data_IF_134954299012
#
_entry.id   IF_134954299012
#
_cell.length_a   1.000
_cell.length_b   1.000
_cell.length_c   1.000
_cell.angle_alpha   90.00
_cell.angle_beta   90.00
_cell.angle_gamma   90.00
#
_symmetry.space_group_name_H-M   'P 1'
#
loop_
_entity.id
_entity.type
_entity.pdbx_description
1 polymer ?
#
# COMPACT_ATOMS: atom_id res chain seq x y z
N UNK A 1 -6.63 -18.44 -15.73
CA UNK A 1 -5.01 -16.93 -15.43
C UNK A 1 -5.71 -16.39 -14.97
N UNK A 2 -5.06 -16.24 -13.33
CA UNK A 2 -6.25 -14.88 -12.41
C UNK A 2 -4.83 -14.02 -12.80
N UNK A 3 -5.40 -12.79 -13.62
CA UNK A 3 -5.41 -11.61 -13.31
C UNK A 3 -4.32 -11.36 -12.10
N UNK A 4 -3.42 -10.64 -12.24
CA UNK A 4 -3.42 -10.33 -10.77
C UNK A 4 -3.35 -8.54 -10.71
N UNK A 5 -4.67 -8.56 -9.64
CA UNK A 5 -5.03 -7.12 -9.59
C UNK A 5 -3.79 -6.10 -9.49
N UNK A 6 -3.44 -5.35 -9.82
CA UNK A 6 -2.45 -4.10 -9.08
C UNK A 6 -3.46 -3.83 -8.55
N UNK A 7 -1.89 -3.54 -7.30
CA UNK A 7 -2.74 -3.19 -5.49
C UNK A 7 -2.58 -1.49 -5.90
N UNK A 8 -4.17 -0.96 -6.19
CA UNK A 8 -3.94 0.19 -6.18
C UNK A 8 -3.84 1.22 -4.64
N UNK A 9 -2.88 2.72 -5.02
CA UNK A 9 -2.51 2.76 -3.26
C UNK A 9 -3.41 3.74 -3.12
N UNK A 10 -4.03 3.04 -2.14
CA UNK A 10 -5.45 3.98 -1.40
C UNK A 10 -5.08 4.80 -0.59
N UNK A 11 -4.11 4.74 -0.21
CA UNK A 11 -3.66 5.80 1.30
C UNK A 11 -2.35 6.60 0.84
N UNK A 12 -1.89 6.99 -0.57
CA UNK A 12 -1.87 8.20 -1.16
C UNK A 12 -2.96 8.84 -1.36
N UNK A 13 -3.88 8.29 -2.36
CA UNK A 13 -4.87 9.08 -2.50
C UNK A 13 -5.60 9.42 -1.41
N UNK A 14 -6.01 8.81 -0.54
CA UNK A 14 -6.51 9.56 0.64
C UNK A 14 -5.80 10.65 0.74
N UNK A 15 -4.38 10.46 1.48
CA UNK A 15 -3.77 11.81 1.89
C UNK A 15 -3.85 13.10 0.73
N UNK A 16 -4.14 12.76 0.12
CA UNK A 16 -4.63 13.84 -1.37
C UNK A 16 -5.76 14.21 -1.21
N UNK A 17 -6.73 13.00 -1.11
CA UNK A 17 -7.94 13.93 -0.97
C UNK A 17 -8.33 14.38 -0.02
N UNK A 18 -8.00 13.97 1.54
CA UNK A 18 -8.09 14.76 2.66
C UNK A 18 -7.57 15.98 2.82
N UNK A 19 -6.25 16.26 1.64
CA UNK A 19 -6.09 18.13 1.69
C UNK A 19 -6.80 18.81 0.83
N UNK A 20 -7.32 17.91 -0.34
CA UNK A 20 -8.52 18.78 -0.83
C UNK A 20 -9.76 18.87 -0.46
N UNK A 21 -10.29 18.35 0.65
CA UNK A 21 -11.36 18.24 1.16
C UNK A 21 -10.94 19.62 1.90
N UNK A 22 -9.73 19.76 2.72
CA UNK A 22 -9.58 21.07 4.06
C UNK A 22 -8.88 21.68 3.24
N UNK A 23 -8.62 22.15 1.79
CA UNK A 23 -8.21 22.91 1.09
C UNK A 23 -8.40 24.58 1.61
N UNK A 24 -9.80 24.83 1.82
CA UNK A 24 -10.08 26.14 2.36
C UNK A 24 -9.21 26.27 3.55
N UNK A 25 -8.83 25.93 4.74
CA UNK A 25 -8.43 25.61 5.71
C UNK A 25 -7.01 25.67 5.69
N UNK A 26 -6.32 25.40 4.75
CA UNK A 26 -4.67 25.14 4.05
C UNK A 26 -3.93 25.63 4.71
N UNK A 27 -3.86 27.11 4.81
CA UNK A 27 -2.70 28.35 5.81
C UNK A 27 -3.15 27.57 7.39
N UNK A 28 -3.98 26.97 7.58
CA UNK A 28 -4.24 26.67 9.24
C UNK A 28 -3.81 25.44 9.83
N UNK A 29 -3.66 24.20 8.65
CA UNK A 29 -3.59 23.13 9.07
C UNK A 29 -2.00 22.62 7.96
N UNK A 30 -1.48 22.02 8.75
CA UNK A 30 -0.14 21.02 8.72
C UNK A 30 -0.56 19.95 8.74
N UNK A 31 0.31 19.07 7.44
CA UNK A 31 -0.02 17.70 7.24
C UNK A 31 1.46 16.55 7.37
N UNK A 32 1.72 15.95 8.17
CA UNK A 32 2.44 14.95 8.45
C UNK A 32 2.29 13.38 8.42
N UNK A 33 2.39 12.98 7.04
CA UNK A 33 2.13 11.28 6.43
C UNK A 33 3.70 10.82 7.23
N UNK A 34 2.99 9.67 7.59
CA UNK A 34 3.85 8.43 7.80
C UNK A 34 4.84 8.94 9.43
N UNK A 35 4.06 9.27 10.48
CA UNK A 35 5.41 9.78 11.87
C UNK A 35 5.25 8.30 12.34
N UNK A 36 6.53 8.16 12.47
CA UNK A 36 7.62 7.47 13.17
C UNK A 36 7.69 7.44 14.64
N UNK A 37 7.27 5.97 14.91
CA UNK A 37 7.09 6.08 16.66
C UNK A 37 9.16 5.73 16.58
N UNK A 38 9.93 6.49 17.53
CA UNK A 38 10.74 6.04 18.06
C UNK A 38 11.52 5.52 16.82
N UNK A 39 12.97 4.84 17.73
CA UNK A 39 14.10 3.84 16.48
C UNK A 39 13.83 2.60 15.86
N UNK A 40 12.60 2.01 16.78
CA UNK A 40 12.27 0.92 15.40
C UNK A 40 11.24 1.15 14.97
N UNK A 41 11.09 0.98 13.31
CA UNK A 41 10.01 0.60 12.24
C UNK A 41 8.71 0.02 12.63
N UNK A 42 7.75 0.24 13.66
CA UNK A 42 6.37 -0.15 13.47
C UNK A 42 5.75 0.82 12.48
N UNK A 43 6.13 0.89 11.21
CA UNK A 43 5.23 1.97 10.60
C UNK A 43 3.73 1.66 10.76
N UNK A 44 3.51 2.80 10.91
CA UNK A 44 1.37 3.17 11.18
C UNK A 44 1.30 3.61 10.13
N UNK A 45 1.01 3.99 9.53
CA UNK A 45 0.02 4.28 8.11
C UNK A 45 -0.93 5.37 8.88
N UNK A 46 -0.81 6.40 9.78
CA UNK A 46 -1.27 7.18 10.57
C UNK A 46 -0.75 8.67 9.63
N UNK A 47 -2.21 9.69 9.35
CA UNK A 47 -1.63 10.49 9.18
C UNK A 47 -2.02 12.06 10.43
N UNK A 48 -0.85 12.57 10.48
CA UNK A 48 -1.11 13.53 11.48
C UNK A 48 -1.73 15.38 11.09
N UNK A 49 -2.42 15.56 11.41
CA UNK A 49 -2.83 16.86 11.13
C UNK A 49 -2.88 17.93 12.50
N UNK A 50 -1.81 18.57 11.96
CA UNK A 50 -1.48 19.97 12.95
C UNK A 50 -2.41 21.27 12.16
N UNK A 51 -2.66 21.18 13.89
CA UNK A 51 -3.95 22.97 13.34
C UNK A 51 -3.46 23.82 14.17
N UNK A 52 -3.22 24.97 13.64
CA UNK A 52 -2.45 26.50 14.39
C UNK A 52 -3.63 26.85 15.62
N UNK A 53 -3.16 27.32 16.57
CA UNK A 53 -3.79 27.75 17.85
C UNK A 53 -5.14 27.33 17.25
N UNK A 54 -6.15 28.68 18.36
CA UNK A 54 -7.57 28.80 18.51
C UNK A 54 -8.49 28.10 17.11
N UNK A 55 -7.75 28.10 16.01
CA UNK A 55 -8.57 28.41 14.44
C UNK A 55 -9.46 27.41 14.90
N UNK A 56 -10.50 27.26 13.95
CA UNK A 56 -11.96 26.78 14.11
C UNK A 56 -12.30 26.56 12.73
N UNK A 57 -11.85 24.92 12.28
CA UNK A 57 -12.10 24.74 11.41
C UNK A 57 -13.65 24.23 10.99
N UNK A 58 -13.76 25.35 9.70
CA UNK A 58 -15.40 25.06 9.02
C UNK A 58 -15.89 24.13 8.54
N UNK A 59 -15.03 23.19 7.93
CA UNK A 59 -15.30 22.03 7.15
C UNK A 59 -15.61 20.90 8.04
N UNK A 60 -16.88 20.27 7.72
CA UNK A 60 -17.44 19.61 8.67
C UNK A 60 -16.79 18.44 9.13
N UNK A 61 -15.94 17.91 8.17
CA UNK A 61 -15.42 16.46 8.58
C UNK A 61 -14.01 17.07 9.63
N UNK A 62 -13.67 18.37 9.52
CA UNK A 62 -12.48 19.06 10.31
C UNK A 62 -13.00 19.59 11.53
N UNK A 63 -14.45 19.84 12.11
CA UNK A 63 -15.04 20.85 13.20
C UNK A 63 -14.46 19.94 14.26
N UNK A 64 -13.97 18.46 14.51
CA UNK A 64 -13.84 18.13 15.92
C UNK A 64 -12.04 18.42 16.19
N UNK A 65 -11.37 18.99 14.68
CA UNK A 65 -9.80 18.87 15.40
C UNK A 65 -9.48 19.95 15.96
N UNK A 66 -8.57 19.68 16.75
CA UNK A 66 -7.17 20.25 17.72
C UNK A 66 -6.44 19.99 17.51
N UNK A 67 -5.59 20.76 18.53
CA UNK A 67 -3.68 21.10 17.90
C UNK A 67 -3.44 19.74 17.04
N UNK A 68 -3.72 18.71 17.66
CA UNK A 68 -3.14 17.15 16.59
C UNK A 68 -4.00 16.27 16.94
N UNK A 69 -4.17 15.96 14.98
CA UNK A 69 -5.24 15.33 14.70
C UNK A 69 -5.07 13.91 13.57
N UNK A 70 -4.99 13.25 14.85
CA UNK A 70 -4.19 11.46 14.14
C UNK A 70 -5.48 10.98 13.48
N UNK A 71 -5.60 10.92 12.06
CA UNK A 71 -6.42 10.28 11.20
C UNK A 71 -6.05 8.71 10.43
N UNK A 72 -7.00 8.13 10.97
CA UNK A 72 -6.51 6.42 10.27
C UNK A 72 -7.47 6.48 9.23
N UNK A 73 -6.82 5.38 8.10
CA UNK A 73 -7.61 5.27 6.72
C UNK A 73 -7.26 3.74 6.41
N UNK A 74 -8.96 3.88 6.28
CA UNK A 74 -9.43 2.04 6.20
C UNK A 74 -9.58 2.09 4.41
N UNK A 75 -8.88 1.49 3.50
CA UNK A 75 -9.71 1.02 2.11
C UNK A 75 -10.47 1.13 2.07
N UNK A 76 -11.20 0.81 1.06
CA UNK A 76 -12.54 0.27 0.70
C UNK A 76 -12.87 -1.66 0.68
N UNK A 77 -11.65 -2.20 0.59
CA UNK A 77 -11.66 -3.77 0.69
C UNK A 77 -11.38 -4.10 2.28
N UNK A 78 -11.11 -3.32 3.18
CA UNK A 78 -10.60 -3.35 4.50
C UNK A 78 -12.32 -2.31 5.43
N UNK A 79 -11.99 -3.84 6.94
CA UNK A 79 -12.78 -3.28 7.28
C UNK A 79 -12.26 -2.78 9.26
N UNK A 80 -12.63 -1.70 9.30
CA UNK A 80 -12.42 -0.97 10.69
C UNK A 80 -12.88 -2.02 11.55
N UNK A 81 -11.70 -2.25 12.46
CA UNK A 81 -12.45 -3.28 13.65
C UNK A 81 -11.92 -2.77 14.98
N UNK A 82 -11.92 -3.60 15.70
CA UNK A 82 -11.73 -3.28 17.36
C UNK A 82 -10.42 -3.24 17.54
N UNK A 83 -9.16 -4.00 17.26
CA UNK A 83 -7.85 -4.28 17.25
C UNK A 83 -7.05 -2.47 16.26
N UNK A 84 -7.68 -2.32 15.23
CA UNK A 84 -7.57 -1.17 14.70
C UNK A 84 -7.73 0.05 15.39
N UNK A 85 -8.58 0.21 16.11
CA UNK A 85 -9.68 0.88 17.49
C UNK A 85 -8.08 0.75 18.31
N UNK A 86 -7.83 0.00 18.58
CA UNK A 86 -6.76 -0.03 19.85
C UNK A 86 -5.03 0.52 19.39
N UNK A 87 -5.07 -0.04 18.06
CA UNK A 87 -3.82 0.12 17.67
C UNK A 87 -3.58 1.95 17.63
N UNK A 88 -4.95 2.70 17.24
CA UNK A 88 -4.35 3.93 16.86
C UNK A 88 -4.68 4.88 18.23
N UNK A 89 -5.69 4.35 19.14
CA UNK A 89 -5.81 4.78 20.32
C UNK A 89 -4.35 4.84 21.57
N UNK A 90 -3.53 3.43 21.12
CA UNK A 90 -2.28 3.14 21.63
C UNK A 90 -1.02 4.38 20.91
N UNK A 91 -1.40 4.71 20.00
CA UNK A 91 -0.32 5.73 19.03
C UNK A 91 -0.60 6.96 19.74
N UNK A 92 -2.02 6.96 20.29
CA UNK A 92 -2.18 8.76 20.25
C UNK A 92 -1.23 8.96 21.64
N UNK A 93 -2.00 7.59 22.44
CA UNK A 93 -0.99 7.86 23.99
C UNK A 93 0.39 7.87 23.62
N UNK A 94 1.02 6.89 22.96
CA UNK A 94 2.65 7.28 22.22
C UNK A 94 2.92 8.74 21.68
N UNK A 95 2.21 9.39 21.17
CA UNK A 95 2.76 10.50 20.46
C UNK A 95 2.68 11.43 21.98
N UNK A 96 1.52 11.47 22.53
CA UNK A 96 1.92 12.65 23.75
C UNK A 96 2.70 12.02 24.39
N UNK A 97 3.43 10.94 24.76
CA UNK A 97 4.39 10.52 25.71
C UNK A 97 5.71 10.89 25.14
N UNK A 98 6.02 10.95 23.60
CA UNK A 98 7.05 11.15 23.06
C UNK A 98 7.58 13.06 22.52
N UNK A 99 6.72 14.04 22.72
CA UNK A 99 6.38 14.83 23.08
C UNK A 99 7.56 16.08 23.74
N UNK A 100 8.30 16.46 23.28
CA UNK A 100 9.62 17.35 23.42
C UNK A 100 9.62 18.53 23.51
N UNK A 101 9.54 19.80 24.88
CA UNK A 101 9.53 19.12 26.13
C UNK A 101 8.48 18.58 26.64
N UNK A 102 8.57 17.54 28.08
CA UNK A 102 7.62 16.84 28.47
C UNK A 102 6.45 17.31 28.79
N UNK A 103 5.51 16.75 28.43
CA UNK A 103 4.14 17.59 28.79
C UNK A 103 3.91 18.60 27.75
N UNK A 104 4.67 18.67 26.46
CA UNK A 104 4.64 19.72 25.87
C UNK A 104 3.01 19.84 25.05
N UNK A 105 2.24 18.18 24.75
CA UNK A 105 1.01 18.01 24.49
C UNK A 105 0.42 17.57 25.10
N UNK A 106 -1.00 18.68 25.45
CA UNK A 106 -1.83 17.96 26.01
C UNK A 106 -2.95 16.82 25.84
N UNK A 107 -3.24 16.00 26.30
CA UNK A 107 -3.91 14.85 26.14
C UNK A 107 -5.48 15.21 25.37
N UNK A 108 -6.24 16.35 25.84
CA UNK A 108 -7.26 16.96 25.70
C UNK A 108 -6.91 17.88 23.94
N UNK A 109 -5.67 18.10 23.50
CA UNK A 109 -5.32 18.65 22.44
C UNK A 109 -5.21 17.17 21.03
N UNK A 110 -5.69 16.23 21.50
CA UNK A 110 -5.67 15.31 20.49
C UNK A 110 -6.39 14.86 20.23
N UNK A 111 -6.93 14.48 18.79
CA UNK A 111 -8.16 14.06 18.27
C UNK A 111 -8.02 12.34 17.62
N UNK A 112 -8.48 11.79 17.64
CA UNK A 112 -8.45 10.66 16.63
C UNK A 112 -9.80 10.24 15.34
N UNK A 113 -9.51 10.47 14.22
CA UNK A 113 -10.23 10.17 13.28
C UNK A 113 -10.38 8.72 12.21
N UNK A 114 -11.24 7.76 12.48
CA UNK A 114 -11.22 6.80 11.49
C UNK A 114 -12.20 7.12 10.30
N UNK A 115 -11.57 6.63 9.60
CA UNK A 115 -11.62 6.63 7.84
C UNK A 115 -12.18 5.35 7.58
N UNK A 116 -13.35 5.11 7.36
CA UNK A 116 -13.78 4.12 6.61
C UNK A 116 -14.56 3.95 5.32
N UNK A 117 -14.73 3.26 4.61
CA UNK A 117 -15.97 2.84 3.52
C UNK A 117 -17.24 2.46 4.18
N UNK A 118 -17.09 1.44 4.92
CA UNK A 118 -18.33 0.95 5.34
C UNK A 118 -18.65 1.19 6.95
N UNK A 119 -20.00 1.16 7.62
CA UNK A 119 -20.60 1.10 8.56
C UNK A 119 -19.29 0.23 9.56
N UNK A 120 -18.96 0.15 10.12
CA UNK A 120 -17.98 -0.50 10.88
C UNK A 120 -19.07 -1.25 12.45
N UNK A 121 -19.80 -1.85 12.02
CA UNK A 121 -20.85 -2.73 13.02
C UNK A 121 -20.08 -3.20 13.99
N UNK A 122 -19.14 -4.17 13.95
CA UNK A 122 -18.86 -4.50 15.22
C UNK A 122 -17.74 -3.74 15.89
N UNK A 123 -16.98 -2.50 15.81
CA UNK A 123 -16.26 -1.95 16.83
C UNK A 123 -17.61 -0.86 17.30
N UNK A 124 -18.38 -0.64 16.68
CA UNK A 124 -19.52 0.72 17.39
C UNK A 124 -20.54 -0.35 18.39
N UNK A 125 -20.48 -1.84 17.75
CA UNK A 125 -20.97 -2.67 19.35
C UNK A 125 -20.40 -2.36 20.36
N UNK A 126 -19.39 -3.17 20.04
CA UNK A 126 -18.27 -2.93 21.00
C UNK A 126 -17.97 -1.24 22.01
N UNK A 127 -17.96 -0.47 20.98
CA UNK A 127 -17.67 1.19 22.02
C UNK A 127 -18.95 1.43 22.53
N UNK A 128 -20.37 0.75 22.21
CA UNK A 128 -21.09 0.72 22.85
C UNK A 128 -21.63 -0.29 23.94
N UNK A 129 -21.36 -1.42 24.02
CA UNK A 129 -21.57 -2.25 25.10
C UNK A 129 -20.73 -2.60 26.33
N UNK A 130 -19.13 -2.33 25.74
CA UNK A 130 -18.31 -2.84 26.45
C UNK A 130 -17.49 -1.36 26.98
N UNK A 131 -17.29 -0.46 26.12
CA UNK A 131 -16.66 0.89 26.37
C UNK A 131 -17.77 1.51 26.86
N UNK A 132 -19.20 1.54 26.95
CA UNK A 132 -20.19 2.20 27.35
C UNK A 132 -20.02 3.61 26.79
N UNK A 133 -19.63 3.94 25.09
CA UNK A 133 -19.69 5.08 25.00
C UNK A 133 -21.03 5.11 24.18
N UNK A 134 -21.07 7.05 24.02
CA UNK A 134 -22.30 7.07 23.08
C UNK A 134 -21.81 7.29 21.64
N UNK A 135 -22.43 6.90 20.92
CA UNK A 135 -21.93 7.35 18.73
C UNK A 135 -23.09 8.18 18.72
N UNK A 136 -22.92 9.59 18.63
CA UNK A 136 -23.82 10.38 17.83
C UNK A 136 -23.31 11.07 16.72
N UNK A 137 -24.63 10.93 15.44
CA UNK A 137 -24.25 11.62 14.39
C UNK A 137 -24.39 13.33 14.23
N UNK A 138 -23.13 13.67 13.91
CA UNK A 138 -23.43 15.00 13.44
C UNK A 138 -23.75 15.71 12.62
N UNK A 139 -23.23 14.68 10.86
CA UNK A 139 -23.97 15.25 10.04
C UNK A 139 -23.44 13.51 9.06
N UNK A 140 -24.10 14.24 7.72
CA UNK A 140 -24.03 12.90 6.89
C UNK A 140 -21.95 12.21 7.01
N UNK A 141 -22.41 10.76 7.26
CA UNK A 141 -21.43 10.05 7.29
C UNK A 141 -20.30 10.22 8.30
N UNK A 142 -20.83 11.41 9.13
CA UNK A 142 -19.94 12.19 10.56
C UNK A 142 -20.42 11.71 11.81
N UNK A 143 -20.00 10.93 12.71
CA UNK A 143 -20.02 10.28 13.64
C UNK A 143 -19.07 10.60 15.13
N UNK A 144 -19.89 11.53 16.18
CA UNK A 144 -18.57 11.45 17.10
C UNK A 144 -18.98 10.22 17.94
N UNK A 145 -17.99 10.26 18.72
CA UNK A 145 -17.70 8.51 20.19
C UNK A 145 -17.79 9.76 21.38
N UNK A 146 -18.87 9.63 22.12
CA UNK A 146 -18.57 10.65 23.45
C UNK A 146 -18.42 9.67 24.72
N UNK A 147 -17.89 9.90 25.18
CA UNK A 147 -17.27 9.26 26.75
C UNK A 147 -15.98 8.88 26.74
N UNK A 148 -15.24 9.36 25.85
CA UNK A 148 -13.83 9.61 26.02
C UNK A 148 -13.23 10.74 26.36
N UNK A 149 -11.64 10.90 27.31
CA UNK A 149 -11.26 11.80 27.07
C UNK A 149 -10.45 12.56 25.82
N UNK A 150 -10.31 11.66 24.82
CA UNK A 150 -9.74 11.89 23.58
C UNK A 150 -11.17 12.31 22.56
N UNK A 151 -11.03 13.53 21.58
CA UNK A 151 -12.20 13.50 21.44
C UNK A 151 -11.99 12.41 20.05
N UNK A 152 -12.87 11.79 19.58
CA UNK A 152 -13.17 10.69 18.47
C UNK A 152 -14.23 10.86 17.62
N UNK A 153 -13.70 11.09 16.06
CA UNK A 153 -14.84 10.63 15.29
C UNK A 153 -14.62 9.15 14.26
N UNK A 154 -15.48 9.14 13.74
CA UNK A 154 -15.60 7.61 12.23
C UNK A 154 -16.20 8.94 11.13
N UNK A 155 -15.58 8.78 10.29
CA UNK A 155 -16.12 8.89 8.69
C UNK A 155 -16.61 7.75 8.21
N UNK A 156 -17.46 8.20 7.75
CA UNK A 156 -18.58 6.48 7.00
C UNK A 156 -17.93 7.25 5.24
N UNK A 157 -17.06 6.91 4.43
CA UNK A 157 -16.96 8.15 3.21
C UNK A 157 -18.26 7.62 2.45
N UNK A 158 -18.96 6.34 2.34
CA UNK A 158 -19.80 6.39 1.14
C UNK A 158 -21.57 6.66 1.71
N UNK A 159 -21.61 7.32 3.34
CA UNK A 159 -22.32 8.28 3.87
C UNK A 159 -22.13 9.48 3.72
N UNK A 160 -20.79 9.99 3.60
CA UNK A 160 -20.69 11.45 3.29
C UNK A 160 -21.89 12.37 2.61
N UNK A 161 -22.09 13.63 2.58
CA UNK A 161 -22.71 14.15 1.65
C UNK A 161 -21.63 14.71 0.47
N UNK A 162 -22.31 14.35 -0.68
CA UNK A 162 -21.64 14.66 -2.20
C UNK A 162 -21.35 15.89 -2.26
N UNK A 163 -22.36 17.21 -1.82
CA UNK A 163 -21.95 18.19 -1.57
C UNK A 163 -20.98 18.51 -1.01
N UNK A 164 -20.46 18.28 0.11
CA UNK A 164 -19.37 18.55 0.95
C UNK A 164 -18.12 18.06 1.32
N UNK A 165 -18.26 16.52 0.76
CA UNK A 165 -16.76 15.90 0.78
C UNK A 165 -16.93 15.31 -0.71
N UNK A 166 -17.44 15.42 -1.75
CA UNK A 166 -17.39 14.90 -3.38
C UNK A 166 -16.02 13.73 -3.38
N UNK A 167 -14.70 14.06 -3.14
CA UNK A 167 -13.36 13.53 -3.46
C UNK A 167 -13.25 12.53 -2.21
N UNK A 168 -13.50 12.39 -0.99
CA UNK A 168 -13.61 11.08 -0.01
C UNK A 168 -14.54 10.24 -0.16
N UNK A 169 -16.12 10.55 -0.67
CA UNK A 169 -17.28 10.00 -0.67
C UNK A 169 -17.00 9.07 -2.11
N UNK A 170 -15.45 9.28 -3.08
CA UNK A 170 -15.34 8.77 -4.30
C UNK A 170 -14.36 8.13 -4.34
N UNK A 171 -13.22 8.09 -3.08
CA UNK A 171 -12.42 7.03 -2.88
C UNK A 171 -12.75 5.56 -2.68
N UNK A 172 -13.54 5.24 -3.90
CA UNK A 172 -14.10 3.57 -3.73
C UNK A 172 -13.71 3.22 -4.98
N UNK A 173 -14.26 1.78 -4.40
CA UNK A 173 -14.13 0.92 -5.73
C UNK A 173 -15.49 0.28 -6.60
N UNK A 174 -16.32 1.30 -5.74
CA UNK A 174 -17.43 1.10 -6.34
C UNK A 174 -18.61 2.52 -6.31
N UNK A 175 -18.11 3.22 -7.24
CA UNK A 175 -19.19 4.23 -8.10
C UNK A 175 -20.60 4.06 -8.24
N UNK A 176 -21.86 4.41 -8.20
CA UNK A 176 -22.74 3.78 -8.35
C UNK A 176 -23.49 3.75 -9.69
N UNK A 177 -23.20 5.02 -10.79
CA UNK A 177 -23.45 5.27 -11.61
C UNK A 177 -22.40 6.33 -12.47
N UNK A 178 -22.86 6.15 -13.36
CA UNK A 178 -22.16 7.12 -14.83
C UNK A 178 -22.42 8.65 -14.38
N UNK A 179 -23.36 8.99 -13.92
CA UNK A 179 -24.04 10.14 -13.31
C UNK A 179 -22.96 10.85 -12.62
N UNK A 180 -22.61 10.09 -11.44
CA UNK A 180 -21.98 10.27 -10.45
C UNK A 180 -20.26 10.24 -10.91
N UNK A 181 -19.85 9.51 -11.40
CA UNK A 181 -18.29 9.72 -12.11
C UNK A 181 -18.78 11.20 -13.49
N UNK A 182 -19.54 11.24 -14.22
CA UNK A 182 -19.78 12.82 -14.32
C UNK A 182 -19.47 13.51 -14.07
N UNK A 183 -20.27 14.06 -13.07
CA UNK A 183 -20.29 14.77 -11.79
C UNK A 183 -18.55 15.32 -11.33
N UNK A 184 -17.98 13.85 -11.10
CA UNK A 184 -16.67 14.23 -10.58
C UNK A 184 -15.91 14.73 -11.43
N UNK A 185 -16.03 14.36 -13.11
CA UNK A 185 -15.25 14.84 -14.06
C UNK A 185 -15.64 16.38 -13.77
N UNK A 186 -16.76 16.97 -14.14
CA UNK A 186 -16.98 18.56 -14.29
C UNK A 186 -16.23 19.01 -13.06
N UNK A 187 -16.34 18.13 -11.67
CA UNK A 187 -15.47 18.61 -10.62
C UNK A 187 -14.31 19.20 -10.74
N UNK A 188 -13.65 18.09 -11.62
CA UNK A 188 -12.28 17.62 -11.56
C UNK A 188 -11.84 18.54 -12.93
N UNK A 189 -12.64 18.85 -13.67
CA UNK A 189 -11.70 19.82 -15.00
C UNK A 189 -11.62 21.38 -14.63
N UNK A 190 -11.70 21.73 -13.39
CA UNK A 190 -11.10 22.95 -13.38
C UNK A 190 -10.10 22.83 -12.21
N UNK A 191 -9.62 21.76 -11.73
CA UNK A 191 -7.99 21.38 -11.32
C UNK A 191 -7.26 20.42 -11.37
N UNK A 192 -7.21 20.42 -13.00
CA UNK A 192 -7.19 19.40 -14.02
C UNK A 192 -4.95 19.10 -14.00
N UNK A 193 -4.84 21.05 -13.41
CA UNK A 193 -3.52 21.06 -13.19
C UNK A 193 -2.81 20.50 -11.48
N UNK A 194 -3.45 20.39 -10.45
CA UNK A 194 -3.20 20.31 -8.97
C UNK A 194 -3.46 18.91 -9.23
N UNK A 195 -1.59 18.31 -8.81
CA UNK A 195 -1.14 17.12 -8.42
C UNK A 195 -2.00 16.27 -7.70
N UNK A 196 -2.45 17.28 -6.90
CA UNK A 196 -3.32 16.15 -5.31
C UNK A 196 -4.71 15.88 -6.42
N UNK A 197 -5.08 16.71 -7.14
CA UNK A 197 -6.60 16.43 -8.03
C UNK A 197 -6.08 15.15 -8.69
N UNK A 198 -5.27 15.41 -9.49
CA UNK A 198 -4.72 14.25 -10.34
C UNK A 198 -4.61 12.82 -9.69
N UNK A 199 -3.45 13.00 -8.72
CA UNK A 199 -3.39 11.91 -7.94
C UNK A 199 -4.81 11.20 -7.38
N UNK A 200 -5.95 12.27 -6.86
CA UNK A 200 -7.12 11.07 -6.23
C UNK A 200 -8.20 10.62 -7.35
N UNK A 201 -7.69 11.65 -8.62
CA UNK A 201 -8.82 10.87 -9.73
C UNK A 201 -8.03 9.36 -10.49
N UNK A 202 -7.03 9.38 -10.38
CA UNK A 202 -6.21 8.82 -11.02
C UNK A 202 -6.39 6.87 -10.44
N UNK A 203 -6.65 7.50 -8.98
CA UNK A 203 -6.72 5.97 -8.80
C UNK A 203 -8.57 5.81 -8.35
N UNK A 204 -9.12 6.99 -8.39
CA UNK A 204 -10.77 6.84 -8.71
C UNK A 204 -11.02 6.20 -9.77
N UNK A 205 -10.66 6.38 -11.32
CA UNK A 205 -10.73 6.16 -12.44
C UNK A 205 -10.32 4.88 -12.11
N UNK A 206 -9.20 3.78 -12.02
CA UNK A 206 -8.49 2.69 -12.01
C UNK A 206 -9.23 2.02 -11.04
N UNK A 207 -10.08 2.07 -10.17
CA UNK A 207 -10.94 1.89 -9.55
C UNK A 207 -11.97 1.60 -10.03
N UNK A 208 -12.71 2.27 -11.04
CA UNK A 208 -13.93 2.26 -11.38
C UNK A 208 -13.87 2.53 -12.78
N UNK A 209 -13.10 1.76 -13.93
CA UNK A 209 -12.84 1.94 -15.22
C UNK A 209 -14.24 2.20 -15.72
N UNK A 210 -14.96 1.03 -15.65
CA UNK A 210 -16.46 0.62 -16.14
C UNK A 210 -17.00 2.12 -16.84
N UNK A 211 -17.42 2.27 -14.78
CA UNK A 211 -18.38 4.06 -14.95
C UNK A 211 -17.39 5.07 -15.62
N UNK A 212 -15.97 4.94 -15.95
CA UNK A 212 -15.31 6.23 -16.57
C UNK A 212 -15.06 6.02 -17.97
N UNK A 213 -15.92 4.94 -18.57
CA UNK A 213 -15.53 4.38 -19.97
C UNK A 213 -15.80 5.64 -21.21
N UNK A 214 -17.31 6.09 -20.51
CA UNK A 214 -18.24 6.83 -21.45
C UNK A 214 -17.78 8.11 -21.06
N UNK A 215 -17.70 8.69 -20.21
CA UNK A 215 -16.84 9.82 -19.60
C UNK A 215 -15.69 10.42 -20.23
N UNK A 216 -15.02 9.46 -20.15
CA UNK A 216 -13.42 10.11 -20.76
C UNK A 216 -13.48 10.92 -22.18
N UNK A 217 -14.48 10.57 -22.87
CA UNK A 217 -14.82 11.53 -23.87
C UNK A 217 -15.65 13.37 -23.64
N UNK A 218 -15.60 13.43 -22.22
CA UNK A 218 -16.08 14.53 -21.53
C UNK A 218 -14.91 15.68 -21.07
N UNK A 219 -13.39 15.02 -21.14
CA UNK A 219 -12.31 15.66 -20.64
C UNK A 219 -11.10 15.21 -21.39
N UNK A 220 -10.87 16.00 -21.30
CA UNK A 220 -8.96 15.74 -22.37
C UNK A 220 -7.66 15.48 -20.68
N UNK A 221 -7.88 15.93 -20.22
CA UNK A 221 -7.27 15.57 -19.22
C UNK A 221 -7.82 14.25 -18.73
N UNK A 222 -8.45 13.39 -18.39
CA UNK A 222 -9.41 12.44 -18.33
C UNK A 222 -8.60 11.45 -19.41
N UNK A 223 -8.88 11.77 -20.79
CA UNK A 223 -8.34 10.71 -21.84
C UNK A 223 -6.46 11.07 -21.73
N UNK A 224 -6.06 11.53 -21.40
CA UNK A 224 -4.69 11.98 -20.76
C UNK A 224 -4.47 10.95 -19.95
N UNK A 225 -5.36 10.77 -18.65
CA UNK A 225 -4.98 9.93 -17.57
C UNK A 225 -4.43 8.35 -17.79
N UNK A 226 -5.74 8.38 -18.52
CA UNK A 226 -6.23 6.70 -19.62
C UNK A 226 -4.91 6.44 -20.44
N UNK A 227 -4.36 7.11 -20.85
CA UNK A 227 -3.51 6.70 -21.67
C UNK A 227 -2.43 6.37 -21.13
N UNK A 228 -1.87 7.88 -19.88
CA UNK A 228 -0.47 7.46 -19.17
C UNK A 228 -0.70 5.92 -18.66
N UNK A 229 -2.17 5.74 -18.21
CA UNK A 229 -1.96 4.16 -17.11
C UNK A 229 -1.78 3.43 -18.56
N UNK A 230 -2.29 3.20 -19.84
CA UNK A 230 -1.76 2.32 -20.67
C UNK A 230 -0.48 1.78 -20.87
N UNK A 231 0.28 3.21 -21.09
CA UNK A 231 1.64 3.21 -21.66
C UNK A 231 2.27 2.83 -19.93
N UNK A 232 1.98 3.18 -19.15
CA UNK A 232 2.87 2.78 -17.40
C UNK A 232 2.23 0.84 -17.39
N UNK A 233 1.30 0.38 -17.96
CA UNK A 233 1.03 -0.67 -17.50
C UNK A 233 1.58 -1.69 -18.56
N UNK A 234 2.13 -1.34 -19.99
CA UNK A 234 2.97 -1.74 -20.39
C UNK A 234 4.08 -1.52 -20.42
N UNK A 235 4.47 -0.47 -20.17
CA UNK A 235 6.23 -0.39 -19.36
C UNK A 235 6.40 -1.87 -17.95
N UNK A 236 5.24 -2.01 -17.48
CA UNK A 236 5.32 -2.82 -16.21
C UNK A 236 5.30 -4.31 -16.81
N UNK A 237 4.19 -4.68 -17.63
CA UNK A 237 4.34 -5.66 -18.41
C UNK A 237 5.18 -6.05 -19.36
N UNK A 238 6.54 -5.35 -19.62
CA UNK A 238 7.43 -5.66 -20.40
C UNK A 238 8.79 -5.84 -19.15
N UNK A 239 8.51 -4.50 -18.35
CA UNK A 239 9.71 -5.10 -17.02
C UNK A 239 9.22 -6.17 -16.43
N UNK A 240 8.50 -6.87 -16.02
CA UNK A 240 7.86 -8.40 -15.63
C UNK A 240 7.85 -9.35 -16.67
N UNK A 241 7.65 -9.52 -17.63
CA UNK A 241 7.91 -10.13 -19.15
C UNK A 241 9.85 -10.37 -19.07
N UNK A 242 10.90 -9.36 -18.98
CA UNK A 242 11.91 -9.35 -19.24
C UNK A 242 12.44 -9.93 -18.34
N UNK A 243 12.03 -9.55 -16.65
CA UNK A 243 12.56 -9.82 -15.09
C UNK A 243 11.68 -12.16 -15.37
N UNK A 244 10.76 -12.20 -15.59
CA UNK A 244 10.87 -13.78 -15.88
C UNK A 244 11.42 -14.43 -16.54
N UNK A 245 11.73 -13.79 -17.73
CA UNK A 245 12.51 -14.54 -19.10
C UNK A 245 13.96 -14.33 -18.30
N UNK A 246 14.61 -13.68 -17.76
CA UNK A 246 15.84 -13.47 -17.39
C UNK A 246 16.21 -14.64 -16.12
N UNK A 247 14.50 -14.75 -15.54
CA UNK A 247 14.65 -15.70 -14.37
C UNK A 247 14.57 -17.12 -14.81
N UNK A 248 14.00 -17.66 -15.96
CA UNK A 248 13.85 -18.79 -16.54
C UNK A 248 15.11 -19.04 -17.38
N UNK A 249 15.57 -18.33 -18.11
CA UNK A 249 16.82 -18.56 -18.96
C UNK A 249 17.97 -18.48 -17.66
N UNK A 250 18.04 -17.82 -16.96
CA UNK A 250 19.53 -18.34 -16.09
C UNK A 250 19.08 -19.68 -14.98
N UNK A 251 17.52 -20.12 -15.32
CA UNK A 251 17.30 -21.36 -14.51
C UNK A 251 17.80 -22.60 -15.45
N UNK A 252 17.09 -22.47 -16.70
CA UNK A 252 17.87 -23.93 -17.81
C UNK A 252 19.12 -23.51 -17.98
N UNK A 253 20.08 -22.03 -17.97
CA UNK A 253 21.14 -22.42 -18.23
C UNK A 253 21.78 -22.65 -17.42
N UNK A 254 21.57 -23.15 -16.04
CA UNK A 254 21.97 -23.98 -15.07
C UNK A 254 21.70 -25.22 -14.97
N UNK A 255 20.16 -25.72 -15.14
CA UNK A 255 20.32 -26.95 -15.50
C UNK A 255 20.19 -27.53 -16.60
N UNK A 256 21.33 -27.10 -18.06
CA UNK A 256 21.56 -27.91 -19.03
C UNK A 256 23.02 -27.22 -18.54
N UNK A 257 24.19 -26.66 -18.07
CA UNK A 257 25.40 -26.67 -17.34
C UNK A 257 25.81 -27.71 -16.46
N UNK A 258 24.50 -27.60 -15.47
CA UNK A 258 25.09 -29.01 -14.94
C UNK A 258 24.69 -30.76 -15.46
N UNK A 259 23.39 -30.25 -16.61
CA UNK A 259 23.54 -31.71 -17.50
C UNK A 259 25.11 -32.23 -18.12
N UNK A 260 25.36 -31.09 -18.86
CA UNK A 260 26.85 -31.51 -19.44
C UNK A 260 27.77 -31.31 -18.69
N UNK A 261 28.14 -30.66 -17.57
CA UNK A 261 29.55 -30.73 -16.71
C UNK A 261 29.37 -32.13 -15.98
N UNK A 262 27.92 -33.08 -16.13
CA UNK A 262 27.88 -33.91 -15.53
C UNK A 262 28.32 -35.09 -16.23
N UNK A 263 28.14 -34.86 -17.82
CA UNK A 263 28.50 -35.85 -19.04
C UNK A 263 29.78 -35.62 -19.47
N UNK A 264 29.97 -34.67 -19.47
CA UNK A 264 31.75 -34.71 -19.03
C UNK A 264 32.42 -35.38 -18.08
N UNK A 265 32.21 -35.24 -17.20
CA UNK A 265 32.90 -35.34 -16.21
C UNK A 265 32.98 -37.10 -15.58
N UNK A 266 31.76 -38.00 -16.28
CA UNK A 266 31.78 -39.14 -16.77
C UNK A 266 33.09 -39.36 -18.12
N UNK A 267 32.28 -38.80 -19.23
CA UNK A 267 33.27 -39.03 -19.80
C UNK A 267 34.70 -39.04 -19.88
N UNK A 268 34.95 -38.21 -18.94
CA UNK A 268 36.67 -38.24 -18.56
C UNK A 268 36.89 -39.04 -17.75
N UNK A 269 36.29 -39.86 -16.72
CA UNK A 269 36.32 -40.96 -15.53
C UNK A 269 36.70 -42.16 -16.69
N UNK A 270 35.57 -42.06 -17.38
CA UNK A 270 35.79 -43.72 -18.51
C UNK A 270 37.07 -43.18 -19.16
N UNK A 271 37.49 -42.29 -19.92
CA UNK A 271 38.95 -42.38 -20.73
C UNK A 271 39.71 -42.79 -19.39
N UNK A 272 39.84 -42.04 -18.37
CA UNK A 272 40.68 -42.10 -17.27
C UNK A 272 40.79 -43.76 -17.11
N UNK A 273 39.79 -44.66 -16.36
CA UNK A 273 39.95 -46.09 -16.49
C UNK A 273 39.96 -46.68 -17.61
N UNK A 274 39.90 -46.61 -19.15
CA UNK A 274 40.38 -47.34 -20.05
C UNK A 274 42.06 -47.33 -19.57
N UNK A 275 42.19 -45.76 -20.05
CA UNK A 275 44.04 -45.60 -20.16
C UNK A 275 44.64 -46.73 -18.77
N UNK A 276 44.09 -46.44 -17.72
CA UNK A 276 44.44 -47.79 -16.78
C UNK A 276 44.07 -49.00 -17.10
N UNK A 277 43.25 -49.01 -17.44
CA UNK A 277 42.82 -50.61 -17.83
C UNK A 277 44.43 -51.31 -19.36
N UNK A 278 44.38 -50.30 -20.16
CA UNK A 278 45.11 -50.81 -21.03
C UNK A 278 46.83 -50.06 -20.47
N UNK A 279 47.09 -49.81 -19.31
CA UNK A 279 48.17 -49.44 -18.79
C UNK A 279 48.99 -50.43 -17.52
N UNK A 280 47.28 -51.48 -17.34
CA UNK A 280 47.50 -52.45 -16.47
C UNK A 280 47.62 -52.34 -14.83
N UNK A 281 46.98 -51.10 -14.56
CA UNK A 281 47.09 -50.57 -13.52
C UNK A 281 45.84 -50.68 -12.73
N UNK A 282 44.74 -52.01 -12.72
CA UNK A 282 43.75 -51.87 -12.50
C UNK A 282 43.26 -51.57 -11.15
N UNK A 283 44.47 -51.49 -9.94
CA UNK A 283 44.23 -51.47 -8.57
C UNK A 283 44.15 -49.84 -8.49
N UNK A 284 44.36 -49.01 -9.41
CA UNK A 284 44.50 -47.50 -8.98
C UNK A 284 42.78 -47.58 -9.32
N UNK A 285 42.69 -48.01 -10.88
CA UNK A 285 40.82 -47.82 -11.10
C UNK A 285 39.72 -47.90 -9.84
N UNK A 286 39.67 -48.87 -8.49
CA UNK A 286 39.31 -49.28 -7.37
C UNK A 286 39.57 -47.98 -6.63
N UNK A 287 40.97 -47.99 -6.39
CA UNK A 287 41.38 -46.65 -5.55
C UNK A 287 40.73 -45.56 -6.02
N UNK A 288 41.01 -44.67 -7.01
CA UNK A 288 40.55 -43.85 -7.92
C UNK A 288 38.79 -43.66 -7.64
N UNK A 289 37.89 -45.02 -7.59
CA UNK A 289 36.48 -45.19 -6.83
C UNK A 289 36.12 -45.05 -5.57
N UNK A 290 37.37 -45.07 -5.07
CA UNK A 290 36.99 -44.68 -3.06
C UNK A 290 37.51 -43.33 -2.64
N UNK A 291 38.50 -42.74 -3.33
CA UNK A 291 39.42 -41.48 -3.04
C UNK A 291 39.24 -40.52 -4.48
N UNK A 292 38.16 -39.42 -3.70
CA UNK A 292 38.19 -38.73 -4.91
C UNK A 292 39.56 -37.66 -5.54
N UNK A 293 40.27 -36.89 -4.31
CA UNK A 293 41.48 -36.73 -4.47
C UNK A 293 42.44 -37.11 -5.59
N UNK A 294 42.56 -38.85 -5.13
CA UNK A 294 43.47 -39.86 -6.05
C UNK A 294 42.90 -39.38 -7.37
N UNK A 295 41.98 -39.45 -7.50
CA UNK A 295 41.03 -39.95 -8.94
C UNK A 295 41.13 -38.34 -9.28
N UNK A 296 41.45 -37.21 -8.55
CA UNK A 296 41.62 -35.75 -9.14
C UNK A 296 43.10 -36.03 -9.94
N UNK A 297 44.08 -36.34 -8.97
CA UNK A 297 45.57 -36.28 -9.41
C UNK A 297 45.41 -37.17 -10.64
N UNK A 298 45.03 -38.74 -11.07
CA UNK A 298 44.70 -39.54 -12.41
C UNK A 298 44.41 -38.67 -13.44
N UNK A 299 43.23 -37.77 -13.01
CA UNK A 299 42.75 -37.10 -14.23
C UNK A 299 43.76 -36.02 -14.77
N UNK A 300 44.33 -35.40 -13.42
CA UNK A 300 45.53 -34.14 -13.95
C UNK A 300 46.60 -35.49 -15.18
N UNK A 301 47.58 -36.58 -14.53
CA UNK A 301 48.27 -37.29 -14.95
C UNK A 301 48.04 -37.77 -16.62
N UNK A 302 46.44 -37.76 -16.83
CA UNK A 302 46.04 -38.11 -18.13
C UNK A 302 45.60 -37.37 -19.18
N UNK A 303 45.82 -35.88 -18.53
CA UNK A 303 45.38 -34.63 -19.02
C UNK A 303 43.75 -34.78 -19.24
N UNK A 304 43.26 -34.92 -18.72
CA UNK A 304 41.61 -35.36 -18.98
C UNK A 304 40.15 -34.28 -18.06
#
# INVERSE_FOLDING_TARGET
>A
MKKSRELLQWHPAFYAGIQIELAGEREHLSFENEHHLGTRPKQIDVLIIKKDGDYQVQKNIGRIFRGHNIVEYKSPADSLNIDDFYMVYAYACFYKADSYPADFIEMEDITITFVCHAWPRKLIRYLKEVRQYQIRQEDAGIYHVLGDHIPIQILVTRQLSLRENIWLSHLTDQIGSEAEAERLVEEYQAHTEDKLYQSVMDIIVRANREQFEEAKEMCEALRELFADELEKARQESQREGWCEGQREGRKEGRKEGRKEGRREGLAAINKMNLKLSELGRTEDILKAARDPEFQEQLLKEFHL
#
